data_IF_623994615168
#
_entry.id   IF_623994615168
#
_cell.length_a   1.000
_cell.length_b   1.000
_cell.length_c   1.000
_cell.angle_alpha   90.00
_cell.angle_beta   90.00
_cell.angle_gamma   90.00
#
_symmetry.space_group_name_H-M   'P 1'
#
loop_
_entity.id
_entity.type
_entity.pdbx_description
1 polymer ?
#
# COMPACT_ATOMS: atom_id res chain seq x y z
N UNK A 1 8.54 21.08 -16.60
CA UNK A 1 7.83 21.53 -15.88
C UNK A 1 7.26 20.02 -15.04
N UNK A 2 6.36 20.87 -14.34
CA UNK A 2 6.08 19.54 -13.66
C UNK A 2 4.76 18.97 -13.56
N UNK A 3 4.96 17.63 -13.10
CA UNK A 3 3.90 16.76 -13.36
C UNK A 3 3.25 16.59 -11.97
N UNK A 4 1.77 17.06 -12.30
CA UNK A 4 1.24 16.61 -10.38
C UNK A 4 0.25 15.39 -10.27
N UNK A 5 -0.12 15.04 -9.42
CA UNK A 5 -1.21 14.43 -9.15
C UNK A 5 -2.74 14.79 -8.23
N UNK A 6 -4.23 14.58 -9.17
CA UNK A 6 -5.38 15.37 -8.16
C UNK A 6 -6.11 14.57 -8.30
N UNK A 7 -7.42 14.60 -7.08
CA UNK A 7 -8.29 13.53 -7.18
C UNK A 7 -9.64 14.60 -7.49
N UNK A 8 -10.33 14.72 -8.30
CA UNK A 8 -11.38 15.83 -8.12
C UNK A 8 -12.65 14.42 -9.16
N UNK A 9 -14.01 15.47 -8.97
CA UNK A 9 -14.82 14.70 -9.53
C UNK A 9 -14.95 15.62 -11.09
N UNK A 10 -15.58 14.78 -11.88
CA UNK A 10 -15.55 15.37 -13.09
C UNK A 10 -16.78 16.11 -13.28
N UNK A 11 -16.80 17.37 -13.88
CA UNK A 11 -17.90 17.85 -14.57
C UNK A 11 -17.94 18.07 -16.09
N UNK A 12 -18.71 18.58 -16.92
CA UNK A 12 -18.92 19.28 -17.72
C UNK A 12 -18.19 18.27 -19.25
N UNK A 13 -18.33 16.49 -18.92
CA UNK A 13 -17.37 15.84 -20.02
C UNK A 13 -17.94 16.01 -21.10
N UNK A 14 -16.96 16.21 -22.05
CA UNK A 14 -17.43 16.69 -23.50
C UNK A 14 -16.05 15.50 -24.04
N UNK A 15 -16.80 14.28 -25.37
CA UNK A 15 -16.51 13.43 -26.14
C UNK A 15 -16.35 13.48 -27.71
N UNK A 16 -15.95 14.99 -28.37
CA UNK A 16 -16.08 14.79 -29.55
C UNK A 16 -15.40 13.88 -30.25
N UNK A 17 -16.13 13.67 -31.90
CA UNK A 17 -15.85 12.74 -32.82
C UNK A 17 -14.25 12.98 -32.78
N UNK A 18 -13.40 13.71 -32.74
CA UNK A 18 -11.62 13.80 -32.74
C UNK A 18 -10.90 12.73 -31.81
N UNK A 19 -11.87 12.23 -30.75
CA UNK A 19 -10.98 11.07 -29.97
C UNK A 19 -10.69 11.82 -28.32
N UNK A 20 -10.41 13.39 -28.61
CA UNK A 20 -10.05 14.02 -27.12
C UNK A 20 -11.41 14.27 -26.16
N UNK A 21 -10.94 14.49 -25.29
CA UNK A 21 -11.67 14.25 -24.11
C UNK A 21 -11.38 15.67 -23.43
N UNK A 22 -12.23 16.62 -23.14
CA UNK A 22 -13.16 17.77 -22.03
C UNK A 22 -13.53 17.58 -21.43
N UNK A 23 -12.98 18.05 -20.48
CA UNK A 23 -14.11 17.92 -19.13
C UNK A 23 -13.09 19.42 -17.61
N UNK A 24 -13.92 18.91 -16.71
CA UNK A 24 -13.61 20.04 -15.70
C UNK A 24 -13.29 19.29 -14.30
N UNK A 25 -12.19 18.90 -13.84
CA UNK A 25 -11.86 18.18 -12.49
C UNK A 25 -11.95 19.69 -11.21
N UNK A 26 -13.10 19.32 -10.38
CA UNK A 26 -13.86 20.11 -9.24
C UNK A 26 -13.41 19.62 -8.15
N UNK A 27 -13.14 20.07 -6.76
CA UNK A 27 -14.02 19.99 -5.81
C UNK A 27 -14.44 20.74 -5.16
N UNK A 28 -14.41 20.81 -3.79
CA UNK A 28 -15.92 22.03 -2.97
C UNK A 28 -15.81 23.14 -2.96
N UNK A 29 -13.83 23.44 -3.42
CA UNK A 29 -13.97 25.12 -3.29
C UNK A 29 -13.74 25.54 -4.50
N UNK A 30 -12.77 24.75 -5.68
CA UNK A 30 -12.38 24.92 -6.95
C UNK A 30 -12.54 24.26 -7.65
N UNK A 31 -12.12 24.32 -9.38
CA UNK A 31 -12.79 24.08 -10.31
C UNK A 31 -11.07 24.15 -11.55
N UNK A 32 -10.49 23.39 -12.49
CA UNK A 32 -10.04 23.54 -13.12
C UNK A 32 -10.28 23.16 -14.78
N UNK A 33 -9.86 23.49 -15.59
CA UNK A 33 -10.22 22.93 -17.12
C UNK A 33 -9.28 21.70 -17.35
N UNK A 34 -10.08 20.40 -17.66
CA UNK A 34 -8.82 19.65 -18.09
C UNK A 34 -9.20 19.22 -19.47
N UNK A 35 -7.95 19.08 -20.37
CA UNK A 35 -7.97 18.33 -21.95
C UNK A 35 -7.11 16.81 -21.52
N UNK A 36 -8.12 15.53 -22.32
CA UNK A 36 -7.08 14.74 -22.38
C UNK A 36 -7.21 14.17 -24.03
N UNK A 37 -5.60 13.73 -24.64
CA UNK A 37 -5.62 13.31 -25.49
C UNK A 37 -6.21 12.04 -26.00
N UNK A 38 -6.50 11.64 -27.27
CA UNK A 38 -6.80 10.35 -27.89
C UNK A 38 -5.77 9.22 -27.41
N UNK A 39 -4.81 9.25 -27.33
CA UNK A 39 -3.64 8.91 -27.19
C UNK A 39 -3.56 8.43 -25.93
N UNK A 40 -3.58 9.01 -24.57
CA UNK A 40 -3.92 8.80 -23.31
C UNK A 40 -4.76 8.31 -22.84
N UNK A 41 -6.36 8.65 -23.94
CA UNK A 41 -7.50 8.49 -23.62
C UNK A 41 -7.79 6.80 -23.48
N UNK A 42 -7.35 6.24 -24.61
CA UNK A 42 -6.94 4.90 -25.05
C UNK A 42 -5.96 4.08 -23.58
N UNK A 43 -5.59 4.23 -23.06
CA UNK A 43 -5.14 3.80 -21.71
C UNK A 43 -5.84 3.86 -20.31
N UNK A 44 -7.56 4.55 -20.34
CA UNK A 44 -8.48 4.26 -19.76
C UNK A 44 -9.06 3.38 -19.60
N UNK A 45 -9.03 2.62 -18.82
CA UNK A 45 -9.92 1.35 -18.55
C UNK A 45 -11.20 1.41 -18.39
N UNK A 46 -11.64 2.35 -18.12
CA UNK A 46 -13.14 2.72 -17.41
C UNK A 46 -13.79 3.69 -18.45
N UNK A 47 -15.47 4.35 -18.38
CA UNK A 47 -15.75 4.95 -19.18
C UNK A 47 -16.17 6.09 -18.04
N UNK A 48 -15.14 7.34 -18.13
CA UNK A 48 -15.18 8.34 -17.04
C UNK A 48 -16.98 9.02 -17.53
N UNK A 49 -17.37 9.81 -16.52
CA UNK A 49 -19.05 10.30 -16.22
C UNK A 49 -18.91 11.06 -15.28
N UNK A 50 -19.95 12.10 -15.90
CA UNK A 50 -20.16 13.54 -14.65
C UNK A 50 -20.47 13.12 -13.76
N UNK A 51 -20.22 13.78 -12.43
CA UNK A 51 -20.13 13.01 -10.90
C UNK A 51 -19.45 11.85 -10.35
N UNK A 52 -18.05 11.30 -11.47
CA UNK A 52 -17.20 10.64 -10.68
C UNK A 52 -16.39 11.30 -10.41
N UNK A 53 -15.96 11.05 -9.31
CA UNK A 53 -14.27 11.16 -8.64
C UNK A 53 -13.10 10.00 -9.39
N UNK A 54 -12.58 10.86 -9.83
CA UNK A 54 -10.91 10.14 -10.72
C UNK A 54 -9.89 10.64 -9.74
N UNK A 55 -8.84 10.10 -9.98
CA UNK A 55 -7.12 10.62 -10.08
C UNK A 55 -6.98 10.59 -11.08
N UNK A 56 -6.16 12.09 -11.41
CA UNK A 56 -5.54 12.25 -12.80
C UNK A 56 -4.02 12.29 -12.34
N UNK A 57 -2.79 12.14 -13.27
CA UNK A 57 -1.74 12.49 -13.45
C UNK A 57 -1.89 13.37 -14.68
N UNK A 58 -1.76 14.36 -14.63
CA UNK A 58 -1.58 16.13 -15.77
C UNK A 58 -0.70 16.56 -15.71
N UNK A 59 -0.23 17.54 -16.04
CA UNK A 59 0.77 18.88 -16.28
C UNK A 59 0.04 20.12 -16.81
N UNK A 60 0.56 21.00 -16.15
CA UNK A 60 -0.33 22.41 -15.88
C UNK A 60 0.56 23.05 -17.35
N UNK A 61 -0.34 23.51 -18.36
CA UNK A 61 -0.17 24.41 -19.61
C UNK A 61 -1.04 25.77 -19.30
N UNK A 62 -0.29 26.65 -20.27
CA UNK A 62 -1.22 27.94 -20.37
C UNK A 62 -1.95 27.44 -21.93
N UNK A 63 -3.11 27.81 -22.15
CA UNK A 63 -3.99 27.84 -23.61
C UNK A 63 -3.66 29.13 -24.05
N UNK A 64 -2.68 29.49 -24.95
CA UNK A 64 -2.47 30.73 -25.20
C UNK A 64 -3.52 31.43 -25.90
N UNK A 65 -4.05 30.95 -26.51
CA UNK A 65 -5.37 31.47 -27.68
C UNK A 65 -6.46 32.17 -26.21
N UNK A 66 -6.59 31.97 -24.81
CA UNK A 66 -7.31 32.75 -23.94
C UNK A 66 -7.05 32.97 -23.24
N UNK A 67 -5.23 32.83 -22.86
CA UNK A 67 -4.27 33.16 -21.67
C UNK A 67 -5.05 32.36 -20.31
N UNK A 68 -5.70 30.93 -20.61
CA UNK A 68 -6.41 30.50 -19.52
C UNK A 68 -4.98 29.10 -19.14
N UNK A 69 -4.66 29.22 -17.54
CA UNK A 69 -3.92 27.77 -17.60
C UNK A 69 -5.48 26.76 -17.07
N UNK A 70 -4.65 25.41 -17.78
CA UNK A 70 -5.21 24.19 -18.31
C UNK A 70 -4.79 23.17 -18.35
N UNK A 71 -4.98 21.86 -17.66
CA UNK A 71 -4.34 20.80 -17.29
C UNK A 71 -4.34 19.99 -18.17
N UNK A 72 -3.46 19.24 -18.98
CA UNK A 72 -3.20 18.27 -19.63
C UNK A 72 -3.42 16.83 -18.94
N UNK A 73 -4.30 16.14 -19.07
CA UNK A 73 -4.26 14.81 -18.37
C UNK A 73 -3.44 13.86 -19.17
N UNK A 74 -2.55 12.92 -18.27
CA UNK A 74 -1.74 11.57 -19.05
C UNK A 74 -2.57 10.81 -18.59
N UNK A 75 -2.53 10.08 -17.37
CA UNK A 75 -3.46 8.77 -17.18
C UNK A 75 -4.54 9.72 -16.29
N UNK A 76 -5.74 8.79 -16.59
CA UNK A 76 -6.94 8.82 -15.61
C UNK A 76 -7.28 6.97 -14.52
N UNK A 77 -7.91 7.19 -13.49
CA UNK A 77 -8.16 6.45 -12.62
C UNK A 77 -9.29 6.67 -12.06
N UNK A 78 -10.12 5.62 -11.69
CA UNK A 78 -11.71 5.75 -10.41
C UNK A 78 -11.07 6.12 -9.31
N UNK A 79 -11.53 7.36 -8.58
CA UNK A 79 -10.86 7.94 -7.68
C UNK A 79 -10.83 6.41 -6.32
N UNK A 80 -11.97 5.42 -6.38
CA UNK A 80 -11.81 4.31 -5.39
C UNK A 80 -10.34 3.39 -5.59
N UNK A 81 -9.61 3.13 -6.38
CA UNK A 81 -8.09 2.65 -6.36
C UNK A 81 -7.08 4.08 -6.11
N UNK A 82 -7.64 5.38 -6.38
CA UNK A 82 -6.73 6.75 -6.22
C UNK A 82 -6.84 7.03 -4.98
N UNK A 83 -7.56 6.99 -3.93
CA UNK A 83 -8.38 7.27 -2.60
C UNK A 83 -6.90 6.12 -1.69
N UNK A 84 -7.15 4.27 -2.37
CA UNK A 84 -6.41 3.50 -1.36
C UNK A 84 -4.99 3.79 -1.51
N UNK A 85 -4.56 4.28 -2.64
CA UNK A 85 -3.25 4.98 -3.07
C UNK A 85 -2.66 6.06 -2.26
N UNK A 86 -3.55 7.19 -2.31
CA UNK A 86 -3.11 8.34 -1.79
C UNK A 86 -2.95 8.09 -0.37
N UNK A 87 -4.04 6.91 0.34
CA UNK A 87 -3.84 6.48 1.83
C UNK A 87 -2.82 5.81 1.97
N UNK A 88 -2.38 4.72 1.02
CA UNK A 88 -0.99 3.62 0.92
C UNK A 88 0.19 4.64 1.56
N UNK A 89 -0.04 5.93 0.49
CA UNK A 89 1.86 6.89 0.38
C UNK A 89 1.44 7.78 1.57
N UNK A 90 0.22 8.27 2.49
CA UNK A 90 0.11 8.51 3.48
C UNK A 90 0.40 7.57 4.92
N UNK A 91 0.35 6.85 4.55
CA UNK A 91 0.69 5.27 5.95
C UNK A 91 2.10 5.55 5.66
N UNK A 92 2.31 5.39 4.34
CA UNK A 92 4.26 5.43 4.15
C UNK A 92 4.81 6.49 4.78
N UNK A 93 4.68 7.44 4.46
CA UNK A 93 5.10 8.88 4.51
C UNK A 93 5.12 8.53 6.04
N UNK A 94 4.24 8.38 7.06
CA UNK A 94 3.86 8.76 8.52
C UNK A 94 4.88 7.52 9.15
N UNK A 95 4.52 5.91 8.94
CA UNK A 95 5.49 5.11 8.75
C UNK A 95 7.22 5.40 8.94
N UNK A 96 7.75 5.86 7.67
CA UNK A 96 8.91 6.30 7.42
C UNK A 96 8.98 7.57 8.49
N UNK A 97 8.38 8.63 8.98
CA UNK A 97 8.82 9.81 9.77
C UNK A 97 8.97 9.33 11.03
N UNK A 98 8.08 7.97 11.63
CA UNK A 98 8.16 7.14 12.66
C UNK A 98 9.60 6.25 13.03
N UNK A 99 10.16 5.84 11.67
CA UNK A 99 11.94 5.50 11.72
C UNK A 99 11.60 3.79 11.75
N UNK A 100 10.83 3.59 11.12
CA UNK A 100 10.44 2.10 11.70
C UNK A 100 10.80 1.12 10.07
N UNK A 101 11.54 2.15 9.16
CA UNK A 101 12.05 1.66 7.81
C UNK A 101 13.30 2.12 7.81
N UNK A 102 14.06 2.68 8.81
CA UNK A 102 15.04 2.72 9.05
C UNK A 102 16.19 1.72 9.57
N UNK A 103 17.24 1.99 8.61
CA UNK A 103 18.73 1.16 8.22
C UNK A 103 18.74 0.19 9.54
N UNK A 104 19.22 1.22 10.70
CA UNK A 104 19.45 0.79 12.15
C UNK A 104 18.54 0.00 12.98
N UNK A 105 17.19 -0.41 12.58
CA UNK A 105 16.54 -0.88 13.25
C UNK A 105 16.64 -2.75 12.52
N UNK A 106 17.03 -2.47 11.52
CA UNK A 106 17.19 -4.20 10.36
C UNK A 106 18.25 -5.07 10.82
N UNK A 107 17.92 -6.04 11.46
CA UNK A 107 18.95 -6.81 11.55
C UNK A 107 19.77 -7.98 10.08
N UNK A 108 20.89 -8.01 10.53
CA UNK A 108 21.41 -8.47 8.94
C UNK A 108 20.67 -10.23 8.98
N UNK A 109 20.36 -11.00 7.82
CA UNK A 109 20.08 -12.10 7.60
C UNK A 109 21.23 -13.32 7.83
N UNK A 110 20.61 -14.51 8.72
CA UNK A 110 21.91 -14.89 9.27
C UNK A 110 22.40 -15.64 7.61
N UNK A 111 23.68 -15.98 7.59
CA UNK A 111 24.06 -16.76 6.66
C UNK A 111 25.52 -17.83 7.10
N UNK A 112 25.13 -19.28 6.88
CA UNK A 112 24.05 -19.78 5.69
C UNK A 112 22.71 -19.92 7.34
N UNK A 113 21.44 -19.88 6.83
CA UNK A 113 20.23 -19.75 7.62
C UNK A 113 20.71 -21.51 7.86
N UNK A 114 20.03 -21.97 9.07
CA UNK A 114 20.07 -23.57 9.50
C UNK A 114 18.32 -23.97 9.15
N UNK A 115 17.22 -22.52 9.66
CA UNK A 115 16.26 -23.35 9.71
C UNK A 115 15.08 -21.94 9.28
N UNK A 116 14.12 -21.61 8.52
CA UNK A 116 13.20 -20.72 8.01
C UNK A 116 11.84 -21.28 8.31
N UNK A 117 11.31 -20.16 9.41
CA UNK A 117 9.66 -20.61 9.65
C UNK A 117 8.98 -19.63 8.61
N UNK A 118 7.68 -19.94 8.34
CA UNK A 118 7.17 -19.22 7.60
C UNK A 118 5.50 -19.29 8.01
N UNK A 119 5.60 -17.51 7.82
CA UNK A 119 4.28 -17.41 8.49
C UNK A 119 3.23 -16.69 6.93
N UNK A 120 2.38 -17.37 6.64
CA UNK A 120 1.44 -17.20 5.51
C UNK A 120 -0.01 -18.15 5.75
N UNK A 121 -0.86 -18.07 5.03
CA UNK A 121 -1.81 -18.55 4.95
C UNK A 121 -1.53 -19.71 4.41
N UNK A 122 -2.30 -21.16 5.10
CA UNK A 122 -1.96 -22.63 5.17
C UNK A 122 -2.36 -22.89 3.52
N UNK A 123 -3.01 -21.97 2.72
CA UNK A 123 -3.92 -22.40 1.69
C UNK A 123 -3.58 -21.61 0.46
N UNK A 124 -2.41 -20.97 0.60
CA UNK A 124 -2.56 -19.98 -0.17
C UNK A 124 -1.06 -20.00 -1.10
N UNK A 125 -1.20 -19.56 -2.80
CA UNK A 125 -0.35 -19.75 -3.76
C UNK A 125 0.95 -19.28 -3.40
N UNK A 126 1.24 -18.44 -2.08
CA UNK A 126 2.40 -17.46 -1.27
C UNK A 126 2.98 -18.98 -0.97
N UNK A 127 2.64 -19.70 -0.48
CA UNK A 127 3.05 -20.95 0.65
C UNK A 127 3.72 -21.75 -0.22
N UNK A 128 2.97 -22.07 -1.50
CA UNK A 128 3.73 -22.55 -2.49
C UNK A 128 4.89 -22.45 -3.20
N UNK A 129 4.22 -20.98 -3.53
CA UNK A 129 6.02 -20.07 -4.29
C UNK A 129 7.23 -19.93 -3.08
N UNK A 130 6.69 -19.71 -2.00
CA UNK A 130 8.01 -19.84 -1.38
C UNK A 130 8.36 -21.30 -1.31
N UNK A 131 8.09 -22.69 -1.02
CA UNK A 131 8.38 -23.86 -0.62
C UNK A 131 8.65 -24.08 -2.20
N UNK A 132 8.45 -23.94 -2.96
CA UNK A 132 9.60 -24.27 -4.44
C UNK A 132 10.41 -23.46 -4.51
N UNK A 133 10.65 -22.19 -4.09
CA UNK A 133 12.07 -21.36 -4.47
C UNK A 133 12.92 -22.16 -3.55
N UNK A 134 12.51 -22.02 -2.12
CA UNK A 134 13.07 -22.71 -0.79
C UNK A 134 13.99 -24.31 -1.62
N UNK A 135 12.87 -25.13 -1.95
CA UNK A 135 13.41 -26.54 -2.77
C UNK A 135 14.30 -26.51 -3.70
N UNK A 136 14.23 -25.34 -4.84
CA UNK A 136 15.57 -25.30 -5.50
C UNK A 136 16.62 -24.86 -5.21
N UNK A 137 16.35 -23.36 -4.17
CA UNK A 137 17.68 -23.11 -3.98
C UNK A 137 18.91 -23.83 -2.22
N UNK A 138 18.07 -24.39 -1.77
CA UNK A 138 18.58 -25.17 -0.66
C UNK A 138 17.30 -26.58 -0.76
N UNK A 139 17.06 -27.48 -0.87
CA UNK A 139 16.94 -28.36 -0.89
C UNK A 139 16.79 -29.04 0.76
N UNK A 140 17.73 -29.07 1.18
CA UNK A 140 18.13 -29.93 2.82
C UNK A 140 17.82 -28.81 3.90
N UNK A 141 17.16 -27.22 3.83
CA UNK A 141 16.87 -26.40 4.40
C UNK A 141 15.77 -27.10 5.50
N UNK A 142 15.33 -27.04 6.89
CA UNK A 142 14.45 -27.17 7.54
C UNK A 142 13.51 -26.39 7.27
N UNK A 143 11.99 -26.26 7.01
CA UNK A 143 11.15 -25.55 6.99
C UNK A 143 10.14 -25.75 8.17
N UNK A 144 9.62 -24.43 8.63
CA UNK A 144 8.76 -24.65 9.87
C UNK A 144 7.58 -23.65 9.56
N UNK A 145 6.61 -24.10 9.09
CA UNK A 145 5.22 -23.42 8.69
C UNK A 145 4.46 -22.74 10.02
N UNK A 146 3.97 -21.55 10.05
CA UNK A 146 3.25 -20.86 10.63
C UNK A 146 1.84 -20.35 10.31
N UNK A 147 0.78 -21.19 10.04
CA UNK A 147 -0.62 -21.21 9.62
C UNK A 147 -1.31 -19.77 9.95
N UNK A 148 -1.38 -18.53 9.17
CA UNK A 148 -1.36 -17.40 9.90
C UNK A 148 -2.62 -16.53 8.86
N UNK A 149 -3.34 -15.97 8.95
CA UNK A 149 -4.47 -15.72 8.03
C UNK A 149 -3.79 -14.24 8.21
N UNK A 150 -3.53 -13.95 6.43
CA UNK A 150 -2.71 -12.63 5.79
C UNK A 150 -3.39 -11.62 5.17
N UNK A 151 -4.72 -12.15 5.21
CA UNK A 151 -5.57 -11.26 4.63
C UNK A 151 -6.97 -10.87 5.78
N UNK A 152 -7.75 -9.60 5.59
CA UNK A 152 -8.80 -9.74 6.36
C UNK A 152 -8.57 -8.60 7.41
N UNK A 153 -9.40 -8.24 8.42
CA UNK A 153 -9.27 -7.28 9.46
C UNK A 153 -8.49 -7.76 10.50
N UNK A 154 -8.94 -9.41 10.79
CA UNK A 154 -8.10 -10.10 12.12
C UNK A 154 -6.75 -10.36 11.50
N UNK A 155 -6.29 -10.29 10.58
CA UNK A 155 -5.04 -10.61 10.39
C UNK A 155 -3.56 -9.89 10.80
N UNK A 156 -3.70 -8.48 11.21
CA UNK A 156 -2.69 -8.03 12.04
C UNK A 156 -2.08 -8.72 13.38
N UNK A 157 -3.26 -8.92 13.77
CA UNK A 157 -3.27 -9.57 15.14
C UNK A 157 -2.73 -11.13 15.34
N UNK A 158 -3.06 -11.71 14.19
CA UNK A 158 -2.49 -13.27 14.15
C UNK A 158 -1.52 -13.27 13.29
N UNK A 159 -1.10 -12.36 12.45
CA UNK A 159 0.57 -12.42 12.38
C UNK A 159 1.47 -12.21 13.18
N UNK A 160 1.13 -10.71 14.51
CA UNK A 160 1.62 -10.76 15.72
C UNK A 160 1.85 -11.91 16.31
N UNK A 161 0.79 -12.42 16.89
CA UNK A 161 0.79 -13.73 17.66
C UNK A 161 1.53 -15.17 17.26
N UNK A 162 2.08 -15.08 15.95
CA UNK A 162 2.59 -15.79 14.82
C UNK A 162 4.12 -15.58 15.11
N UNK A 163 4.44 -14.45 14.82
CA UNK A 163 5.94 -13.93 15.13
C UNK A 163 6.28 -14.42 16.78
N UNK A 164 4.89 -13.65 17.78
CA UNK A 164 5.57 -14.11 19.25
C UNK A 164 5.46 -15.68 19.29
N UNK A 165 4.97 -16.71 19.01
CA UNK A 165 4.60 -17.70 18.69
C UNK A 165 5.97 -18.90 18.29
N UNK A 166 6.88 -17.87 17.17
CA UNK A 166 7.84 -18.55 16.20
C UNK A 166 8.88 -18.16 17.24
N UNK A 167 9.50 -16.61 17.87
CA UNK A 167 10.11 -16.42 19.00
C UNK A 167 9.98 -16.65 20.13
N UNK A 168 8.93 -17.40 20.79
CA UNK A 168 9.18 -18.32 21.95
C UNK A 168 9.43 -19.67 21.81
N UNK A 169 9.33 -20.34 20.49
CA UNK A 169 9.74 -21.47 20.22
C UNK A 169 11.58 -21.75 19.72
N UNK A 170 11.82 -20.79 19.13
CA UNK A 170 13.48 -20.23 19.47
C UNK A 170 13.69 -21.52 18.04
N UNK A 171 12.75 -21.95 17.64
CA UNK A 171 13.49 -23.06 16.14
C UNK A 171 14.10 -22.40 15.25
N UNK A 172 13.70 -21.32 14.63
CA UNK A 172 13.82 -20.64 13.17
C UNK A 172 15.00 -19.30 13.76
N UNK A 173 15.96 -19.38 12.74
CA UNK A 173 16.76 -18.01 12.68
C UNK A 173 16.26 -17.11 11.66
N UNK A 174 15.44 -17.61 11.24
CA UNK A 174 14.76 -15.81 10.13
C UNK A 174 13.14 -16.51 9.72
N UNK A 175 12.14 -15.52 9.50
CA UNK A 175 11.30 -15.82 9.50
C UNK A 175 10.57 -15.17 8.07
N UNK A 176 10.53 -15.67 7.39
CA UNK A 176 9.44 -15.24 6.29
C UNK A 176 7.99 -15.05 6.62
N UNK A 177 7.63 -13.55 6.03
CA UNK A 177 5.92 -13.52 6.39
C UNK A 177 5.69 -13.04 4.91
N UNK A 178 4.41 -13.40 4.80
CA UNK A 178 4.15 -13.11 2.95
C UNK A 178 2.88 -13.72 2.82
N UNK A 179 1.92 -12.86 2.00
CA UNK A 179 0.74 -12.79 1.87
C UNK A 179 1.38 -13.33 -0.09
N UNK A 180 -0.39 -14.16 -0.43
CA UNK A 180 -0.21 -14.44 -1.77
C UNK A 180 -0.75 -12.73 -2.75
N UNK A 181 0.00 -12.76 -3.83
CA UNK A 181 -0.28 -11.96 -4.97
C UNK A 181 -2.02 -11.24 -4.98
N UNK A 182 -2.80 -11.03 -3.91
CA UNK A 182 -4.07 -9.97 -4.41
C UNK A 182 -3.85 -8.61 -4.68
N UNK A 183 -5.12 -8.21 -5.32
CA UNK A 183 -5.24 -7.00 -5.82
C UNK A 183 -4.43 -5.44 -4.93
N UNK A 184 -4.79 -4.42 -5.24
CA UNK A 184 -4.26 -3.03 -4.38
C UNK A 184 -5.52 -3.00 -3.57
N UNK A 185 -6.86 -3.45 -3.67
CA UNK A 185 -7.83 -3.04 -2.57
C UNK A 185 -7.81 -4.47 -1.86
N UNK A 186 -6.79 -5.05 -2.06
CA UNK A 186 -6.96 -6.53 -0.97
C UNK A 186 -5.86 -6.18 0.32
N UNK A 187 -4.84 -5.14 -0.41
CA UNK A 187 -3.51 -4.82 0.83
C UNK A 187 -4.82 -3.36 2.12
N UNK A 188 -5.86 -3.12 1.93
CA UNK A 188 -5.83 -2.55 2.56
C UNK A 188 -6.65 -2.97 3.97
N UNK A 189 -7.09 -4.44 3.92
CA UNK A 189 -7.83 -4.28 5.34
C UNK A 189 -6.53 -5.03 6.55
N UNK A 190 -5.67 -5.04 6.33
CA UNK A 190 -4.51 -5.19 7.25
C UNK A 190 -4.11 -3.62 7.80
N UNK A 191 -4.28 -2.24 7.34
CA UNK A 191 -3.72 -0.77 7.94
C UNK A 191 -4.53 -0.27 8.51
N UNK A 192 -6.10 -0.98 8.65
CA UNK A 192 -6.57 0.00 9.46
C UNK A 192 -6.92 -0.01 10.84
N UNK A 193 -5.86 -0.51 11.68
CA UNK A 193 -5.94 -0.73 13.00
C UNK A 193 -4.47 -1.18 14.19
N UNK A 194 -3.25 -0.48 13.43
CA UNK A 194 -2.36 -0.39 13.96
C UNK A 194 -2.09 0.67 14.67
N UNK A 195 -3.43 1.60 14.87
CA UNK A 195 -3.58 2.72 15.89
C UNK A 195 -4.20 2.58 17.39
N UNK A 196 -4.71 0.68 17.75
CA UNK A 196 -4.89 0.42 19.21
C UNK A 196 -3.87 -0.02 19.67
N UNK A 197 -2.83 -0.66 19.10
CA UNK A 197 -1.69 -1.34 20.27
C UNK A 197 -0.37 -0.54 20.89
N UNK A 198 -0.47 0.58 20.43
CA UNK A 198 0.38 1.53 20.98
C UNK A 198 0.39 2.24 22.82
N UNK A 199 -0.52 1.71 23.57
CA UNK A 199 -0.54 1.90 24.66
C UNK A 199 -0.27 0.86 25.63
N UNK A 200 0.88 0.29 25.55
CA UNK A 200 0.93 -0.69 26.36
C UNK A 200 2.61 0.12 27.11
N UNK A 201 2.44 1.33 27.06
CA UNK A 201 3.64 1.10 28.44
C UNK A 201 3.62 0.94 29.52
N UNK A 202 3.89 0.26 30.26
CA UNK A 202 3.96 -0.05 31.64
C UNK A 202 4.99 1.17 32.56
N UNK A 203 4.41 1.64 33.53
CA UNK A 203 5.61 2.37 34.42
C UNK A 203 5.95 1.31 35.07
N UNK A 204 7.33 1.06 35.28
CA UNK A 204 7.92 0.22 36.25
C UNK A 204 8.99 1.53 36.53
N UNK A 205 8.55 2.23 37.63
CA UNK A 205 9.34 2.71 38.66
C UNK A 205 9.04 3.30 39.71
N UNK A 206 9.22 2.30 40.96
CA UNK A 206 9.55 2.91 42.28
C UNK A 206 10.20 2.11 43.12
N UNK A 207 11.47 2.17 43.56
CA UNK A 207 12.76 0.96 44.24
C UNK A 207 12.61 1.77 45.25
N UNK A 208 12.93 0.75 46.48
CA UNK A 208 13.32 0.90 48.07
C UNK A 208 12.63 1.15 49.04
N UNK A 209 12.20 0.11 49.97
CA UNK A 209 12.84 0.58 51.64
C UNK A 209 11.32 0.18 52.14
N UNK A 210 11.39 -0.91 52.63
CA UNK A 210 11.93 -1.36 54.35
C UNK A 210 10.79 -2.43 55.18
N UNK A 211 12.22 -3.89 55.42
CA UNK A 211 11.99 -4.49 55.76
C UNK A 211 11.07 -3.94 57.45
N UNK A 212 10.97 -4.79 58.34
CA UNK A 212 11.78 -5.70 59.66
C UNK A 212 11.03 -7.16 58.69
#
# INVERSE_FOLDING_TARGET
MGQIWLSAEISNLSQPASGHWYFTLKDDRAQVRCAMFRNSNRRVTFRPQNGQQVLVRASITLYEPRGDYQLIAESMQPAGDGLLQQQFEQLKQRLSAEGLFDQQFKQPLPAPAKRVGVITSASGAALHDILQVLQRRDPSLPIVIYPTSVQGAEAPMQIVRAIEAANRRDECDVLIVGRGGGSLEDLWELQRRTRGAGDLRQPHSDRQRRRP
#
